data_IF_711663126582
#
_entry.id   IF_711663126582
#
_cell.length_a   1.000
_cell.length_b   1.000
_cell.length_c   1.000
_cell.angle_alpha   90.00
_cell.angle_beta   90.00
_cell.angle_gamma   90.00
#
_symmetry.space_group_name_H-M   'P 1'
#
loop_
_entity.id
_entity.type
_entity.pdbx_description
1 polymer ?
#
# COMPACT_ATOMS: atom_id res chain seq x y z
N UNK A 1 19.83 -23.65 1.17
CA UNK A 1 19.87 -22.87 0.07
C UNK A 1 18.62 -21.33 0.16
N UNK A 2 18.55 -20.11 0.16
CA UNK A 2 17.40 -19.04 0.66
C UNK A 2 16.66 -19.32 -0.59
N UNK A 3 15.24 -19.21 -0.56
CA UNK A 3 14.31 -19.27 -1.77
C UNK A 3 14.74 -17.95 -2.28
N UNK A 4 14.42 -18.08 -3.47
CA UNK A 4 14.01 -16.21 -4.66
C UNK A 4 13.17 -16.01 -4.47
N UNK A 5 12.94 -14.79 -5.32
CA UNK A 5 11.61 -14.11 -5.51
C UNK A 5 10.61 -14.64 -6.90
N UNK A 6 10.79 -15.45 -7.22
CA UNK A 6 10.64 -16.22 -8.26
C UNK A 6 8.99 -16.37 -8.05
N UNK A 7 8.34 -16.55 -8.81
CA UNK A 7 6.89 -16.83 -8.40
C UNK A 7 6.77 -18.09 -9.25
N UNK A 8 6.28 -18.98 -9.14
CA UNK A 8 6.17 -20.12 -10.17
C UNK A 8 4.47 -20.27 -9.65
N UNK A 9 3.38 -20.78 -10.61
CA UNK A 9 2.30 -21.27 -10.17
C UNK A 9 1.36 -20.39 -9.10
N UNK A 10 2.72 -20.43 -7.84
CA UNK A 10 1.96 -19.44 -6.72
C UNK A 10 3.38 -18.46 -6.44
N UNK A 11 3.19 -17.44 -5.67
CA UNK A 11 3.65 -15.91 -5.29
C UNK A 11 4.83 -16.56 -4.43
N UNK A 12 5.90 -16.48 -5.09
CA UNK A 12 7.08 -16.30 -3.77
C UNK A 12 6.62 -16.14 -2.09
N UNK A 13 7.05 -16.38 -1.45
CA UNK A 13 6.95 -16.45 0.11
C UNK A 13 7.97 -15.33 0.29
N UNK A 14 9.09 -15.18 -0.26
CA UNK A 14 9.57 -13.83 0.03
C UNK A 14 8.94 -12.52 -0.23
N UNK A 15 8.40 -12.18 -1.82
CA UNK A 15 7.81 -11.42 -1.90
C UNK A 15 6.12 -11.07 -1.72
N UNK A 16 5.84 -11.92 -1.19
CA UNK A 16 4.62 -12.03 -0.06
C UNK A 16 5.50 -11.75 1.60
N UNK A 17 6.34 -11.69 2.06
CA UNK A 17 7.10 -11.29 3.25
C UNK A 17 6.77 -10.08 2.79
N UNK A 18 7.63 -9.00 1.62
CA UNK A 18 8.00 -8.01 1.47
C UNK A 18 6.59 -7.35 1.69
N UNK A 19 5.49 -7.72 1.26
CA UNK A 19 4.33 -6.69 1.32
C UNK A 19 3.60 -7.22 2.87
N UNK A 20 3.78 -8.23 3.13
CA UNK A 20 3.22 -8.00 4.67
C UNK A 20 4.33 -7.31 5.56
N UNK A 21 5.50 -7.18 5.38
CA UNK A 21 6.34 -6.27 6.55
C UNK A 21 6.01 -4.52 5.94
N UNK A 22 5.66 -4.42 4.52
CA UNK A 22 4.86 -3.19 4.51
C UNK A 22 3.81 -2.73 5.27
N UNK A 23 2.80 -3.39 5.05
CA UNK A 23 1.64 -4.31 5.68
C UNK A 23 1.83 -3.29 7.25
N UNK A 24 2.19 -4.34 7.57
CA UNK A 24 2.76 -4.46 9.14
C UNK A 24 3.29 -2.95 9.99
N UNK A 25 3.96 -2.78 9.02
CA UNK A 25 4.57 -0.90 9.09
C UNK A 25 3.71 -0.34 9.10
N UNK A 26 2.32 -0.37 8.51
CA UNK A 26 1.76 1.10 7.76
C UNK A 26 0.66 0.46 9.37
N UNK A 27 0.28 -0.51 9.79
CA UNK A 27 -0.95 -0.95 10.99
C UNK A 27 0.11 -1.15 12.00
N UNK A 28 1.03 -0.73 12.44
CA UNK A 28 1.70 -0.59 13.65
C UNK A 28 2.35 0.60 13.82
N UNK A 29 2.60 1.19 12.85
CA UNK A 29 3.74 2.69 12.79
C UNK A 29 5.31 2.17 13.88
N UNK A 30 5.37 0.23 13.52
CA UNK A 30 6.57 0.36 13.69
C UNK A 30 7.45 0.43 12.24
N UNK A 31 8.31 1.11 12.01
CA UNK A 31 9.42 1.43 11.12
C UNK A 31 10.33 0.02 11.04
N UNK A 32 10.48 -0.75 11.89
CA UNK A 32 11.76 -1.80 12.04
C UNK A 32 10.92 -2.47 10.59
N UNK A 33 9.60 -2.79 9.94
CA UNK A 33 8.77 -3.70 9.45
C UNK A 33 9.00 -2.61 8.11
N UNK A 34 8.95 -1.70 8.08
CA UNK A 34 9.57 -0.84 6.38
C UNK A 34 10.85 -0.86 6.00
N UNK A 35 11.98 -0.95 7.05
CA UNK A 35 13.36 -1.46 7.07
C UNK A 35 13.66 -2.84 6.50
N UNK A 36 12.80 -4.06 7.29
CA UNK A 36 13.04 -5.69 6.31
C UNK A 36 11.83 -5.32 5.25
N UNK A 37 11.36 -4.44 4.75
CA UNK A 37 11.23 -4.67 3.26
C UNK A 37 11.78 -4.00 2.70
N UNK A 38 12.56 -2.28 2.75
CA UNK A 38 13.73 -2.05 1.96
C UNK A 38 14.68 -3.29 1.43
N UNK A 39 15.39 -3.86 3.20
CA UNK A 39 16.17 -4.40 2.60
C UNK A 39 16.25 -5.89 2.17
N UNK A 40 15.15 -6.38 2.25
CA UNK A 40 14.80 -7.54 1.19
C UNK A 40 14.14 -7.07 -0.13
N UNK A 41 13.79 -6.05 -0.34
CA UNK A 41 14.12 -5.52 -1.73
C UNK A 41 14.89 -5.18 -2.42
N UNK A 42 15.96 -4.39 -2.06
CA UNK A 42 17.31 -4.26 -2.51
C UNK A 42 18.11 -5.45 -2.51
N UNK A 43 17.62 -6.72 -1.88
CA UNK A 43 18.71 -8.12 -1.84
C UNK A 43 18.47 -8.53 -3.16
N UNK A 44 17.19 -8.51 -3.47
CA UNK A 44 16.34 -9.35 -4.82
C UNK A 44 16.52 -8.48 -5.95
N UNK A 45 16.71 -7.38 -5.73
CA UNK A 45 16.54 -6.82 -7.02
C UNK A 45 17.21 -7.19 -7.71
N UNK A 46 19.10 -7.58 -8.11
CA UNK A 46 19.44 -8.26 -8.84
C UNK A 46 18.57 -9.25 -9.42
N UNK A 47 18.29 -10.12 -8.72
CA UNK A 47 17.36 -11.62 -9.03
C UNK A 47 16.17 -11.09 -9.89
N UNK A 48 15.67 -10.23 -9.27
CA UNK A 48 14.31 -9.86 -10.14
C UNK A 48 14.34 -8.92 -11.60
N UNK A 49 15.49 -8.26 -11.57
CA UNK A 49 15.84 -8.40 -12.93
C UNK A 49 16.14 -9.43 -13.82
N UNK A 50 16.73 -9.96 -13.40
CA UNK A 50 17.59 -11.48 -14.52
C UNK A 50 15.91 -12.35 -14.57
N UNK A 51 14.97 -12.82 -13.62
CA UNK A 51 14.22 -13.44 -13.95
C UNK A 51 13.03 -13.17 -14.24
N UNK A 52 12.68 -11.37 -14.59
CA UNK A 52 11.82 -10.42 -15.04
C UNK A 52 10.56 -11.14 -15.01
N UNK A 53 9.58 -11.28 -15.72
CA UNK A 53 8.30 -11.36 -16.01
C UNK A 53 7.59 -12.21 -14.41
N UNK A 54 8.68 -13.39 -14.22
CA UNK A 54 8.62 -14.33 -12.91
C UNK A 54 8.87 -13.74 -11.62
N UNK A 55 9.17 -12.48 -11.70
CA UNK A 55 9.41 -11.56 -10.63
C UNK A 55 8.00 -10.58 -9.94
N UNK A 56 7.04 -10.92 -10.95
CA UNK A 56 5.37 -10.31 -10.41
C UNK A 56 5.23 -10.07 -9.01
N UNK A 57 5.25 -10.77 -8.35
CA UNK A 57 4.82 -10.53 -7.19
C UNK A 57 5.95 -9.32 -6.26
N UNK A 58 7.06 -9.68 -6.67
CA UNK A 58 8.29 -8.88 -5.72
C UNK A 58 8.03 -7.14 -6.11
N UNK A 59 7.45 -7.17 -7.91
CA UNK A 59 7.50 -6.09 -8.51
C UNK A 59 6.30 -5.40 -8.15
N UNK A 60 5.43 -6.02 -7.88
CA UNK A 60 4.06 -5.45 -7.17
C UNK A 60 4.24 -5.16 -5.31
N UNK A 61 5.48 -5.79 -4.76
CA UNK A 61 5.77 -5.08 -3.77
C UNK A 61 6.53 -3.95 -3.54
N UNK A 62 7.41 -3.98 -4.74
CA UNK A 62 8.25 -2.79 -5.31
C UNK A 62 7.20 -1.53 -5.14
N UNK A 63 6.30 -2.19 -6.11
CA UNK A 63 5.56 -0.97 -5.91
C UNK A 63 4.10 -0.60 -5.04
N UNK A 64 3.66 -1.21 -4.53
CA UNK A 64 3.16 -0.77 -3.12
C UNK A 64 4.21 -0.50 -1.72
N UNK A 65 5.64 -0.18 -2.04
CA UNK A 65 7.07 0.25 -1.15
C UNK A 65 6.64 1.94 -1.20
N UNK A 66 6.80 1.72 -2.81
CA UNK A 66 6.70 3.24 -3.24
C UNK A 66 5.42 4.23 -2.99
N UNK A 67 3.98 3.48 -3.44
CA UNK A 67 3.09 4.26 -3.88
C UNK A 67 1.77 3.47 -3.03
N UNK A 68 1.97 2.73 -1.94
CA UNK A 68 1.01 2.73 -0.90
C UNK A 68 0.00 3.56 -0.54
N UNK A 69 -1.37 3.23 -0.64
CA UNK A 69 -2.00 3.96 -0.01
C UNK A 69 -2.55 3.85 0.85
N UNK A 70 -2.20 5.24 2.32
CA UNK A 70 -2.66 4.62 3.64
C UNK A 70 -3.78 5.88 3.67
N UNK A 71 -5.16 5.14 4.12
CA UNK A 71 -6.47 5.86 4.55
C UNK A 71 -6.16 6.07 6.04
N UNK A 72 -6.55 6.76 6.79
CA UNK A 72 -6.61 7.25 8.23
C UNK A 72 -7.79 7.65 8.52
N UNK A 73 -9.14 6.84 8.85
CA UNK A 73 -10.41 7.33 8.98
C UNK A 73 -10.66 7.82 10.66
N UNK A 74 -10.84 8.89 10.53
CA UNK A 74 -11.11 9.82 11.67
C UNK A 74 -12.62 10.03 11.79
N UNK A 75 -13.69 8.99 11.14
CA UNK A 75 -14.90 8.97 11.25
C UNK A 75 -15.88 8.19 11.70
N UNK A 76 -17.23 8.60 12.29
CA UNK A 76 -17.86 7.02 12.65
C UNK A 76 -18.08 6.33 11.22
N UNK A 77 -18.04 4.93 11.47
CA UNK A 77 -18.57 3.88 10.84
C UNK A 77 -20.06 4.06 10.25
N UNK A 78 -20.70 4.95 10.60
CA UNK A 78 -22.21 4.93 9.78
C UNK A 78 -22.28 6.10 9.09
N UNK A 79 -21.32 6.83 8.76
CA UNK A 79 -21.00 7.95 8.04
C UNK A 79 -21.10 7.41 6.82
N UNK A 80 -20.89 8.72 5.38
CA UNK A 80 -20.85 8.40 4.10
C UNK A 80 -19.50 8.36 4.00
N UNK A 81 -18.70 9.02 4.52
CA UNK A 81 -17.07 9.46 4.30
C UNK A 81 -16.80 8.29 4.61
N UNK A 82 -17.30 7.34 5.51
CA UNK A 82 -16.76 5.68 5.85
C UNK A 82 -16.69 4.90 4.94
N UNK A 83 -18.30 4.76 4.50
CA UNK A 83 -18.61 4.53 3.25
C UNK A 83 -17.70 4.39 2.02
N UNK A 84 -17.37 5.30 2.02
CA UNK A 84 -16.93 6.15 0.83
C UNK A 84 -15.20 5.67 0.64
N UNK A 85 -14.78 5.48 1.73
CA UNK A 85 -13.69 5.20 2.24
C UNK A 85 -13.15 3.32 2.02
N UNK A 86 -14.12 3.29 2.50
CA UNK A 86 -14.30 1.57 2.48
C UNK A 86 -14.47 0.56 1.20
N UNK A 87 -15.19 1.64 0.54
CA UNK A 87 -16.37 0.68 -0.61
C UNK A 87 -15.14 0.96 -2.29
N UNK A 88 -13.84 2.13 -1.74
CA UNK A 88 -12.68 2.54 -3.03
C UNK A 88 -12.19 1.44 -3.52
N UNK A 89 -11.96 0.68 -4.35
CA UNK A 89 -11.08 -0.47 -4.67
C UNK A 89 -9.87 0.25 -5.15
N UNK A 90 -9.12 0.01 -4.13
CA UNK A 90 -7.57 0.25 -4.20
C UNK A 90 -6.79 -0.88 -4.29
N UNK A 91 -5.96 -0.70 -5.33
CA UNK A 91 -4.46 -1.44 -5.22
C UNK A 91 -3.87 -1.02 -4.28
N UNK A 92 -3.22 -2.15 -3.04
CA UNK A 92 -2.12 -1.73 -2.01
C UNK A 92 -2.87 -0.45 -1.52
N UNK A 93 -3.74 -0.48 -0.68
CA UNK A 93 -4.39 0.82 0.27
C UNK A 93 -4.38 -0.44 1.40
N UNK A 94 -4.16 0.49 2.27
CA UNK A 94 -4.11 0.15 3.86
C UNK A 94 -4.75 1.40 4.93
N UNK A 95 -5.99 0.65 5.13
CA UNK A 95 -7.22 1.60 6.16
C UNK A 95 -7.31 1.11 7.49
N UNK A 96 -6.66 2.41 8.22
CA UNK A 96 -6.54 2.49 9.66
C UNK A 96 -8.14 3.22 10.36
N UNK A 97 -8.24 2.49 11.20
CA UNK A 97 -9.61 3.30 11.96
C UNK A 97 -8.91 3.90 13.17
N UNK A 98 -9.09 5.27 13.77
CA UNK A 98 -9.00 5.89 14.74
C UNK A 98 -10.25 6.49 15.42
N UNK A 99 -9.68 7.38 16.03
CA UNK A 99 -10.69 8.46 17.02
C UNK A 99 -11.85 9.53 15.82
N UNK A 100 -12.95 9.09 15.89
CA UNK A 100 -13.88 9.84 14.97
C UNK A 100 -13.32 11.39 15.58
N UNK A 101 -13.56 12.13 14.76
CA UNK A 101 -12.87 14.11 14.09
C UNK A 101 -13.79 14.11 12.93
N UNK A 102 -14.64 13.28 12.37
CA UNK A 102 -15.08 13.51 10.45
C UNK A 102 -13.96 13.73 9.97
N UNK A 103 -12.82 13.14 9.75
CA UNK A 103 -12.02 13.42 8.64
C UNK A 103 -11.42 12.30 8.15
N UNK A 104 -10.76 12.08 7.02
CA UNK A 104 -9.99 11.08 6.43
C UNK A 104 -8.84 11.78 6.34
N UNK A 105 -7.70 11.36 6.43
CA UNK A 105 -6.22 11.51 6.06
C UNK A 105 -5.65 10.66 5.44
N UNK A 106 -5.55 11.42 4.05
CA UNK A 106 -4.71 10.34 2.81
C UNK A 106 -3.34 10.57 2.56
N UNK A 107 -2.30 9.31 3.24
CA UNK A 107 -0.87 9.07 2.68
C UNK A 107 -0.54 8.54 1.79
N UNK A 108 0.53 8.91 0.55
CA UNK A 108 0.71 7.73 -0.09
C UNK A 108 2.43 7.82 0.07
N UNK A 109 2.77 6.37 0.11
CA UNK A 109 4.09 6.13 0.81
C UNK A 109 4.27 7.42 2.17
N UNK A 110 5.62 8.30 2.30
CA UNK A 110 5.70 9.09 3.49
C UNK A 110 4.85 10.24 3.45
N UNK A 111 3.93 10.60 2.16
CA UNK A 111 3.33 11.91 2.14
C UNK A 111 2.24 11.97 2.45
N UNK A 112 1.79 12.65 3.53
CA UNK A 112 0.24 13.00 4.22
C UNK A 112 -0.05 14.18 3.34
N UNK A 113 -1.46 14.18 2.66
CA UNK A 113 -1.95 15.46 2.30
C UNK A 113 -3.07 15.94 3.25
N UNK A 114 -3.51 16.84 2.81
CA UNK A 114 -4.75 17.67 3.88
C UNK A 114 -5.82 16.87 3.96
N UNK A 115 -6.34 16.74 5.50
CA UNK A 115 -7.71 15.65 5.60
C UNK A 115 -8.58 16.60 4.45
N UNK A 116 -9.78 15.21 4.70
CA UNK A 116 -10.65 15.36 3.87
C UNK A 116 -11.79 14.62 4.74
N UNK A 117 -12.94 15.96 4.83
CA UNK A 117 -13.92 15.74 5.94
C UNK A 117 -15.59 15.76 4.42
N UNK A 118 -15.19 15.20 3.29
CA UNK A 118 -16.93 14.80 2.42
C UNK A 118 -16.38 13.85 1.64
N UNK A 119 -17.41 12.89 1.36
CA UNK A 119 -17.16 11.74 0.31
C UNK A 119 -16.87 12.17 -0.96
N UNK A 120 -17.30 12.84 -1.37
CA UNK A 120 -17.12 13.58 -2.70
C UNK A 120 -15.51 13.46 -3.10
N UNK A 121 -14.92 14.21 -2.27
CA UNK A 121 -13.66 14.92 -2.32
C UNK A 121 -12.41 13.81 -2.09
N UNK A 122 -13.29 12.94 -1.02
CA UNK A 122 -12.34 11.72 -1.23
C UNK A 122 -12.40 11.28 -2.39
N UNK A 123 -13.78 10.88 -2.95
CA UNK A 123 -13.63 10.14 -3.94
C UNK A 123 -13.04 10.83 -5.03
N UNK A 124 -12.93 11.90 -5.40
CA UNK A 124 -11.68 12.77 -6.61
C UNK A 124 -10.67 12.34 -6.30
N UNK A 125 -10.10 12.46 -4.93
CA UNK A 125 -8.83 12.19 -4.55
C UNK A 125 -8.08 10.88 -5.13
N UNK A 126 -8.88 9.32 -4.86
CA UNK A 126 -9.04 7.99 -5.16
C UNK A 126 -9.39 7.95 -6.55
N UNK A 127 -9.71 8.63 -7.28
CA UNK A 127 -9.93 8.94 -8.80
C UNK A 127 -8.86 9.18 -9.70
N UNK A 128 -8.31 10.55 -9.18
CA UNK A 128 -7.36 10.95 -9.70
C UNK A 128 -5.60 10.28 -9.58
N UNK A 129 -5.63 9.33 -8.17
CA UNK A 129 -4.46 8.58 -7.64
C UNK A 129 -4.40 6.82 -8.92
N UNK A 130 -5.73 6.99 -9.05
CA UNK A 130 -6.49 5.52 -9.81
C UNK A 130 -5.62 5.68 -11.66
N UNK A 131 -5.47 7.27 -12.25
CA UNK A 131 -5.27 7.51 -13.34
C UNK A 131 -3.96 7.78 -13.71
N UNK A 132 -3.08 8.44 -12.14
CA UNK A 132 -2.28 8.48 -12.20
C UNK A 132 -0.81 7.30 -12.13
N UNK A 133 -1.54 6.33 -12.27
CA UNK A 133 -0.60 4.80 -11.89
C UNK A 133 -0.77 3.97 -13.55
N UNK A 134 -1.68 5.27 -14.31
CA UNK A 134 -1.61 4.57 -15.29
C UNK A 134 -0.58 4.99 -16.85
N UNK A 135 -0.05 6.63 -16.57
CA UNK A 135 1.17 6.86 -17.24
C UNK A 135 2.51 6.75 -16.92
N UNK A 136 2.88 5.66 -17.57
CA UNK A 136 4.18 5.28 -17.59
C UNK A 136 4.31 3.93 -18.56
#
# INVERSE_FOLDING_TARGET
>A
RIRGVEDLPNPSANALCIRLFLKLSYVTGNERYRRHAEQALRYFSGKALEIGIHAGYYFSALDAYFHNLRLTLHVNPESELFRAAISSPLPYSDIIYDRDSGYVVPCIGDVCYNPIENAEALKDFVDVRRHAGNGS
#
